data_IF_357162082045
#
_entry.id   IF_357162082045
#
_cell.length_a   1.000
_cell.length_b   1.000
_cell.length_c   1.000
_cell.angle_alpha   90.00
_cell.angle_beta   90.00
_cell.angle_gamma   90.00
#
_symmetry.space_group_name_H-M   'P 1'
#
loop_
_entity.id
_entity.type
_entity.pdbx_description
1 polymer ?
#
# COMPACT_ATOMS: atom_id res chain seq x y z
N UNK A 1 9.02 37.36 -5.25
CA UNK A 1 8.00 36.22 -5.72
C UNK A 1 8.88 35.39 -5.89
N UNK A 2 8.24 34.41 -5.11
CA UNK A 2 8.84 32.90 -4.73
C UNK A 2 7.71 31.68 -5.86
N UNK A 3 8.67 30.31 -6.11
CA UNK A 3 7.97 29.72 -6.86
C UNK A 3 7.96 28.59 -5.89
N UNK A 4 6.36 28.44 -5.66
CA UNK A 4 6.07 27.48 -5.04
C UNK A 4 5.05 26.11 -5.87
N UNK A 5 5.79 24.73 -5.69
CA UNK A 5 4.69 24.14 -5.68
C UNK A 5 3.34 23.69 -5.04
N UNK A 6 2.24 24.17 -5.79
CA UNK A 6 1.37 24.32 -4.69
C UNK A 6 0.20 23.31 -5.47
N UNK A 7 -0.38 22.37 -4.79
CA UNK A 7 -1.37 21.06 -5.94
C UNK A 7 -0.71 20.51 -6.89
N UNK A 8 0.72 20.20 -6.97
CA UNK A 8 1.48 19.48 -7.55
C UNK A 8 1.84 20.60 -9.50
N UNK A 9 1.41 21.93 -9.39
CA UNK A 9 1.57 23.11 -9.86
C UNK A 9 2.58 24.14 -9.42
N UNK A 10 3.77 24.42 -10.34
CA UNK A 10 4.69 25.53 -9.84
C UNK A 10 4.15 26.97 -10.12
N UNK A 11 3.56 27.57 -9.20
CA UNK A 11 3.07 29.40 -9.25
C UNK A 11 3.95 30.33 -8.63
N UNK A 12 4.09 31.32 -9.63
CA UNK A 12 5.30 32.39 -8.54
C UNK A 12 3.96 33.21 -7.89
N UNK A 13 4.45 32.98 -6.33
CA UNK A 13 3.50 33.94 -5.49
C UNK A 13 4.53 34.88 -4.57
N UNK A 14 3.89 36.00 -4.06
CA UNK A 14 4.45 36.97 -3.62
C UNK A 14 4.09 36.66 -1.94
N UNK A 15 3.78 36.11 -1.26
CA UNK A 15 3.21 34.68 -0.08
C UNK A 15 4.81 34.88 0.56
N UNK A 16 4.80 35.26 1.63
CA UNK A 16 5.92 35.14 2.70
C UNK A 16 5.56 33.87 3.84
N UNK A 17 4.22 33.47 3.99
CA UNK A 17 4.12 32.42 5.10
C UNK A 17 3.26 31.87 4.43
N UNK A 18 2.22 31.06 4.90
CA UNK A 18 1.11 29.98 4.68
C UNK A 18 -0.08 30.62 4.86
N UNK A 19 0.03 31.50 5.61
CA UNK A 19 -1.34 32.48 5.75
C UNK A 19 -1.35 33.58 5.03
N UNK A 20 -0.85 34.15 4.32
CA UNK A 20 -0.41 35.27 3.24
C UNK A 20 -1.04 34.12 2.28
N UNK A 21 -0.20 33.11 1.64
CA UNK A 21 -0.76 32.02 0.44
C UNK A 21 -1.48 31.67 0.54
N UNK A 22 -2.80 31.41 1.51
CA UNK A 22 -4.36 30.99 1.60
C UNK A 22 -4.56 32.57 1.55
N UNK A 23 -4.75 33.43 1.45
CA UNK A 23 -5.60 34.69 1.21
C UNK A 23 -4.93 34.94 -0.06
N UNK A 24 -3.81 35.00 -0.58
CA UNK A 24 -3.58 34.99 -1.99
C UNK A 24 -4.07 34.16 -2.98
N UNK A 25 -4.40 32.61 -2.88
CA UNK A 25 -5.19 31.70 -3.63
C UNK A 25 -6.58 31.92 -3.16
N UNK A 26 -6.92 32.45 -1.95
CA UNK A 26 -8.26 32.50 -2.08
C UNK A 26 -8.79 31.04 -1.36
N UNK A 27 -8.13 30.75 -0.28
CA UNK A 27 -8.32 29.14 0.11
C UNK A 27 -9.29 29.31 1.03
N UNK A 28 -10.26 28.78 1.49
CA UNK A 28 -11.25 28.56 1.81
C UNK A 28 -11.00 28.06 3.82
N UNK A 29 -11.28 28.57 4.58
CA UNK A 29 -11.17 27.56 6.07
C UNK A 29 -11.35 26.55 5.91
N UNK A 30 -12.52 25.90 5.88
CA UNK A 30 -12.05 24.08 5.66
C UNK A 30 -11.32 23.42 4.88
N UNK A 31 -10.37 24.09 4.13
CA UNK A 31 -9.25 23.40 3.28
C UNK A 31 -8.37 23.17 4.23
N UNK A 32 -7.48 21.77 4.74
CA UNK A 32 -6.37 20.92 5.08
C UNK A 32 -5.07 21.78 4.09
N UNK A 33 -3.82 21.98 5.23
CA UNK A 33 -3.23 22.51 4.34
C UNK A 33 -2.26 21.36 4.88
N UNK A 34 -1.28 21.34 3.79
CA UNK A 34 -0.24 20.06 4.31
C UNK A 34 0.81 20.68 3.37
N UNK A 35 1.88 21.02 4.18
CA UNK A 35 3.16 21.70 4.24
C UNK A 35 4.39 20.51 4.81
N UNK A 36 5.43 20.53 3.34
CA UNK A 36 6.44 19.28 3.80
C UNK A 36 5.94 18.24 4.05
N UNK A 37 5.12 17.39 3.58
CA UNK A 37 4.42 16.50 3.86
C UNK A 37 3.50 16.22 5.74
N UNK A 38 3.58 17.09 6.21
CA UNK A 38 2.72 17.61 7.48
C UNK A 38 1.78 18.34 7.54
N UNK A 39 0.19 17.97 8.00
CA UNK A 39 -0.56 18.83 8.26
C UNK A 39 -0.24 19.81 9.13
N UNK A 40 -1.04 21.21 8.98
CA UNK A 40 -0.17 22.01 9.98
C UNK A 40 -1.41 22.93 9.87
N UNK A 41 -1.97 23.90 10.78
CA UNK A 41 -2.39 25.30 11.20
C UNK A 41 -1.68 26.29 11.42
N UNK A 42 -0.26 26.04 11.43
CA UNK A 42 0.19 27.30 12.00
C UNK A 42 0.89 27.97 10.77
N UNK A 43 1.15 29.07 11.04
CA UNK A 43 1.43 29.79 9.90
C UNK A 43 3.02 30.04 9.49
N UNK A 44 3.45 29.09 9.07
CA UNK A 44 4.86 28.71 9.23
C UNK A 44 5.68 29.94 7.44
N UNK A 45 6.65 30.23 7.44
CA UNK A 45 7.08 30.92 6.58
C UNK A 45 7.80 30.09 5.30
N UNK A 46 7.31 30.25 3.91
CA UNK A 46 7.49 29.55 2.90
C UNK A 46 8.82 30.46 2.77
N UNK A 47 9.59 28.96 1.78
CA UNK A 47 10.97 29.50 1.10
C UNK A 47 10.34 28.92 -0.54
N UNK A 48 11.52 29.38 -1.16
CA UNK A 48 12.15 29.13 -2.44
C UNK A 48 11.64 27.54 -2.96
N UNK A 49 10.60 27.13 -3.95
CA UNK A 49 10.92 25.54 -3.91
C UNK A 49 9.73 25.23 -3.01
N UNK A 50 9.52 25.29 -1.59
CA UNK A 50 8.61 24.86 -1.35
C UNK A 50 7.27 24.02 -1.84
N UNK A 51 7.02 22.99 -1.42
CA UNK A 51 5.70 22.29 -1.31
C UNK A 51 4.19 22.40 -0.94
N UNK A 52 3.17 22.99 -0.92
CA UNK A 52 2.13 23.06 -0.16
C UNK A 52 1.23 22.27 -1.08
N UNK A 53 0.27 21.53 -0.21
CA UNK A 53 -1.02 20.59 -0.55
C UNK A 53 -2.33 20.88 0.26
N UNK A 54 -3.33 21.66 -0.65
CA UNK A 54 -4.05 22.52 0.08
C UNK A 54 -5.87 20.93 -0.53
N UNK A 55 -6.23 20.69 0.62
CA UNK A 55 -6.96 19.24 0.16
C UNK A 55 -8.51 19.54 0.55
N UNK A 56 -9.01 20.48 -0.12
CA UNK A 56 -10.60 20.51 0.22
C UNK A 56 -11.51 19.50 0.28
N UNK A 57 -12.14 19.08 1.99
CA UNK A 57 -13.30 18.62 2.22
C UNK A 57 -14.17 18.41 1.21
N UNK A 58 -14.36 17.32 1.24
CA UNK A 58 -15.32 16.59 0.15
C UNK A 58 -15.28 16.60 -1.54
N UNK A 59 -14.33 17.42 -1.90
CA UNK A 59 -14.04 17.12 -3.18
C UNK A 59 -13.39 16.11 -3.26
N UNK A 60 -13.70 15.93 -5.00
CA UNK A 60 -12.91 15.35 -5.51
C UNK A 60 -11.42 15.62 -6.47
N UNK A 61 -10.46 15.65 -6.42
CA UNK A 61 -8.96 16.67 -7.16
C UNK A 61 -9.54 15.77 -8.33
N UNK A 62 -8.69 16.96 -8.62
CA UNK A 62 -8.40 16.25 -10.48
C UNK A 62 -7.17 15.28 -10.92
N UNK A 63 -6.84 14.13 -11.07
CA UNK A 63 -5.99 12.70 -11.31
C UNK A 63 -5.02 13.51 -10.63
N UNK A 64 -4.32 14.83 -11.40
CA UNK A 64 -2.65 15.11 -11.45
C UNK A 64 -2.46 15.22 -10.03
N UNK A 65 -3.34 15.80 -9.54
CA UNK A 65 -3.29 16.48 -7.72
C UNK A 65 -3.42 15.24 -6.97
N UNK A 66 -4.76 14.43 -7.53
CA UNK A 66 -5.10 13.06 -6.58
C UNK A 66 -4.41 12.23 -5.99
N UNK A 67 -3.06 11.92 -6.65
CA UNK A 67 -1.84 10.69 -6.25
C UNK A 67 -0.76 12.23 -5.37
N UNK A 68 -0.98 12.92 -5.33
CA UNK A 68 0.01 13.89 -4.54
C UNK A 68 -0.99 14.28 -3.23
N UNK A 69 -2.36 14.23 -3.16
CA UNK A 69 -3.29 14.08 -1.97
C UNK A 69 -3.02 12.82 -1.39
N UNK A 70 -3.27 11.84 -2.14
CA UNK A 70 -3.04 10.76 -1.20
C UNK A 70 -1.89 10.13 -0.51
N UNK A 71 -0.68 10.95 -1.21
CA UNK A 71 0.31 10.68 -0.20
C UNK A 71 1.11 11.32 0.28
N UNK A 72 0.13 13.10 1.06
CA UNK A 72 0.44 13.87 1.45
C UNK A 72 0.85 13.50 3.09
N UNK A 73 0.59 12.55 3.76
CA UNK A 73 0.67 12.25 4.94
C UNK A 73 1.57 11.62 4.96
N UNK A 74 2.41 11.45 4.39
CA UNK A 74 3.71 10.60 4.01
C UNK A 74 4.89 11.47 4.56
N UNK A 75 6.02 11.18 5.07
CA UNK A 75 6.74 12.12 4.80
C UNK A 75 7.71 11.65 3.36
N UNK A 76 8.72 12.31 3.02
CA UNK A 76 9.27 12.29 1.99
C UNK A 76 9.96 10.87 1.26
N UNK A 77 10.67 10.48 2.57
CA UNK A 77 11.10 9.00 2.42
C UNK A 77 10.69 7.91 2.63
N UNK A 78 9.69 8.26 3.35
CA UNK A 78 8.62 6.80 3.14
C UNK A 78 7.69 6.62 1.83
N UNK A 79 7.43 8.02 1.22
CA UNK A 79 6.91 7.91 -0.33
C UNK A 79 7.89 7.78 -1.30
N UNK A 80 9.14 7.84 -0.95
CA UNK A 80 10.36 7.11 -2.18
C UNK A 80 10.31 5.70 -1.59
N UNK A 81 10.65 5.19 -0.51
CA UNK A 81 10.47 3.67 -0.36
C UNK A 81 9.40 2.98 -0.75
N UNK A 82 8.31 3.73 -0.70
CA UNK A 82 7.12 2.76 -1.14
C UNK A 82 7.00 2.84 -2.87
N UNK A 83 7.31 4.20 -3.81
CA UNK A 83 7.64 4.04 -5.10
C UNK A 83 8.35 3.42 -5.49
N UNK A 84 9.42 3.03 -5.11
CA UNK A 84 10.88 1.96 -5.16
C UNK A 84 10.18 0.56 -4.70
N UNK A 85 9.17 0.26 -4.17
CA UNK A 85 8.52 -1.24 -3.50
C UNK A 85 8.18 -2.09 -5.01
N UNK A 86 8.57 -3.02 -4.67
CA UNK A 86 7.92 -3.95 -5.84
C UNK A 86 7.50 -5.02 -4.71
N UNK A 87 6.33 -5.07 -4.48
CA UNK A 87 5.49 -6.25 -3.36
C UNK A 87 5.05 -7.37 -4.34
N UNK A 88 5.42 -8.57 -3.85
CA UNK A 88 4.55 -10.17 -4.48
C UNK A 88 3.65 -10.16 -3.04
N UNK A 89 2.06 -10.94 -3.66
CA UNK A 89 1.88 -11.59 -2.62
C UNK A 89 1.10 -12.73 -2.89
N UNK A 90 1.67 -13.66 -2.02
CA UNK A 90 1.54 -15.04 -2.24
C UNK A 90 0.21 -15.76 -1.77
N UNK A 91 -1.15 -15.99 -2.11
CA UNK A 91 -2.03 -16.57 -1.59
C UNK A 91 -2.92 -14.89 -0.84
N UNK A 92 -4.59 -15.06 -2.23
CA UNK A 92 -4.71 -13.73 -1.92
C UNK A 92 -6.56 -14.02 -1.06
N UNK A 93 -5.94 -15.01 0.19
CA UNK A 93 -6.97 -15.16 1.44
C UNK A 93 -7.41 -14.42 2.44
N UNK A 94 -7.28 -14.61 3.77
CA UNK A 94 -8.41 -13.55 4.66
C UNK A 94 -6.63 -12.61 4.76
N UNK A 95 -5.29 -13.23 4.92
CA UNK A 95 -4.49 -12.54 5.32
C UNK A 95 -3.88 -11.70 3.51
N UNK A 96 -3.60 -12.22 2.35
CA UNK A 96 -3.31 -11.51 1.58
C UNK A 96 -4.51 -10.30 1.04
N UNK A 97 -5.24 -11.16 0.84
CA UNK A 97 -6.34 -10.05 0.40
C UNK A 97 -6.00 -8.44 1.68
N UNK A 98 -5.84 -8.60 2.90
CA UNK A 98 -5.99 -7.38 3.72
C UNK A 98 -4.94 -6.89 3.27
N UNK A 99 -3.50 -7.45 3.56
CA UNK A 99 -2.24 -7.18 3.17
C UNK A 99 -2.30 -5.82 1.53
N UNK A 100 -2.73 -6.91 0.67
CA UNK A 100 -2.90 -6.12 -0.29
C UNK A 100 -3.40 -4.73 -0.55
N UNK A 101 -4.68 -5.03 0.19
CA UNK A 101 -5.68 -3.49 0.16
C UNK A 101 -4.82 -2.58 1.37
N UNK A 102 -3.92 -2.71 1.79
CA UNK A 102 -3.26 -2.05 3.59
C UNK A 102 -2.07 -1.09 2.34
N UNK A 103 -1.45 -2.17 1.35
CA UNK A 103 -0.58 -1.57 0.49
C UNK A 103 -0.18 -1.14 -0.15
N UNK A 104 -2.16 -1.05 -0.93
CA UNK A 104 -2.59 -0.48 -1.68
C UNK A 104 -2.76 1.33 -1.78
N UNK A 105 -3.67 1.40 0.08
CA UNK A 105 -3.74 2.48 0.37
C UNK A 105 -2.42 3.44 1.34
N UNK A 106 -1.67 2.70 1.36
CA UNK A 106 -0.11 3.21 2.02
C UNK A 106 0.44 3.95 0.81
N UNK A 107 -0.07 3.36 -0.67
CA UNK A 107 0.76 3.57 -1.71
C UNK A 107 2.17 3.08 -2.21
N UNK A 108 2.00 1.92 -1.92
CA UNK A 108 2.68 1.23 -2.79
C UNK A 108 2.79 0.81 -4.36
N UNK A 109 3.89 1.15 -4.87
CA UNK A 109 3.33 1.45 -6.56
C UNK A 109 3.67 0.30 -7.10
N UNK A 110 3.77 -0.67 -6.84
CA UNK A 110 3.65 -1.74 -7.45
C UNK A 110 3.20 -3.22 -6.56
N UNK A 111 2.19 -3.96 -7.03
CA UNK A 111 1.86 -4.80 -6.43
C UNK A 111 1.69 -6.46 -7.00
N UNK A 112 2.12 -7.09 -7.11
CA UNK A 112 2.11 -8.55 -7.75
C UNK A 112 0.79 -9.29 -7.19
N UNK A 113 -0.21 -9.90 -7.52
CA UNK A 113 -0.98 -10.79 -6.98
C UNK A 113 -0.98 -12.04 -7.33
N UNK A 114 -0.64 -13.24 -6.81
CA UNK A 114 -0.95 -14.70 -7.11
C UNK A 114 -1.68 -15.47 -6.18
N UNK A 115 -2.81 -16.17 -6.94
CA UNK A 115 -3.99 -16.94 -6.46
C UNK A 115 -4.57 -17.74 -7.43
N UNK A 116 -4.96 -18.90 -7.58
CA UNK A 116 -5.25 -20.19 -7.99
C UNK A 116 -6.74 -19.98 -8.09
N UNK A 117 -7.45 -19.36 -6.60
CA UNK A 117 -8.29 -19.81 -6.49
C UNK A 117 -9.74 -18.61 -6.69
N UNK A 118 -10.82 -19.15 -6.71
CA UNK A 118 -12.01 -18.65 -6.99
C UNK A 118 -12.64 -17.53 -5.58
N UNK A 119 -13.53 -16.42 -5.84
CA UNK A 119 -14.23 -16.35 -4.84
C UNK A 119 -15.62 -17.24 -4.56
N UNK A 120 -15.36 -17.69 -2.93
CA UNK A 120 -16.34 -18.47 -2.81
C UNK A 120 -17.33 -18.03 -1.16
N UNK A 121 -18.78 -17.86 -1.38
CA UNK A 121 -19.63 -17.36 -0.44
C UNK A 121 -18.73 -17.30 1.15
N UNK A 122 -18.23 -18.37 1.40
CA UNK A 122 -17.49 -18.93 2.81
C UNK A 122 -15.95 -18.39 2.78
N UNK A 123 -15.63 -17.13 2.31
CA UNK A 123 -14.24 -16.49 2.39
C UNK A 123 -14.92 -15.46 2.51
N UNK A 124 -16.05 -14.43 2.48
CA UNK A 124 -16.76 -13.41 2.97
C UNK A 124 -16.69 -12.94 4.02
N UNK A 125 -16.85 -13.78 5.23
CA UNK A 125 -16.50 -13.66 6.38
C UNK A 125 -14.89 -13.42 7.09
N UNK A 126 -14.08 -13.13 5.86
CA UNK A 126 -12.80 -12.96 6.40
C UNK A 126 -11.79 -12.38 5.50
N UNK A 127 -12.20 -12.30 4.16
CA UNK A 127 -11.62 -12.25 2.94
C UNK A 127 -12.18 -10.73 2.49
N UNK A 128 -11.47 -9.89 2.23
CA UNK A 128 -11.90 -8.17 1.24
C UNK A 128 -12.45 -8.82 0.58
N UNK A 129 -13.51 -9.40 -0.30
CA UNK A 129 -14.18 -9.33 -1.43
C UNK A 129 -15.85 -9.13 -1.10
N UNK A 130 -16.30 -8.98 -2.02
CA UNK A 130 -18.02 -8.37 -1.65
C UNK A 130 -18.71 -9.77 -2.71
N UNK A 131 -20.12 -9.47 -2.51
CA UNK A 131 -21.06 -10.60 -2.83
C UNK A 131 -20.93 -10.61 -4.17
N UNK A 132 -20.96 -9.63 -5.06
CA UNK A 132 -20.75 -8.86 -6.17
C UNK A 132 -19.59 -10.06 -7.33
N UNK A 133 -18.64 -10.54 -5.95
CA UNK A 133 -17.67 -11.19 -6.46
C UNK A 133 -17.40 -12.52 -6.97
N UNK A 134 -18.28 -13.36 -6.35
CA UNK A 134 -18.62 -14.51 -6.14
C UNK A 134 -18.67 -15.21 -7.20
N UNK A 135 -17.35 -16.08 -7.37
CA UNK A 135 -16.98 -16.65 -8.69
C UNK A 135 -16.31 -16.37 -9.38
N UNK A 136 -15.56 -14.88 -9.49
CA UNK A 136 -14.59 -14.18 -10.17
C UNK A 136 -13.33 -15.52 -9.69
N UNK A 137 -11.92 -15.13 -10.00
CA UNK A 137 -11.13 -15.16 -9.40
C UNK A 137 -10.89 -14.12 -8.49
N UNK A 138 -9.57 -14.53 -7.48
CA UNK A 138 -9.27 -13.72 -6.45
C UNK A 138 -8.02 -12.62 -7.09
N UNK A 139 -7.80 -12.79 -7.70
CA UNK A 139 -6.53 -12.22 -8.35
C UNK A 139 -7.49 -11.26 -8.97
N UNK A 140 -8.27 -11.80 -10.15
CA UNK A 140 -8.60 -10.43 -10.87
C UNK A 140 -9.99 -9.51 -9.97
N UNK A 141 -10.46 -10.20 -8.70
CA UNK A 141 -11.69 -9.52 -8.19
C UNK A 141 -10.50 -8.27 -6.74
N UNK A 142 -9.66 -8.55 -6.53
CA UNK A 142 -8.89 -7.79 -5.55
C UNK A 142 -8.27 -6.82 -6.63
N UNK A 143 -7.58 -7.26 -7.84
CA UNK A 143 -7.29 -5.58 -9.08
C UNK A 143 -8.36 -5.28 -9.44
N UNK A 144 -9.59 -5.56 -9.58
CA UNK A 144 -11.02 -4.31 -9.68
C UNK A 144 -10.99 -3.69 -8.05
N UNK A 145 -10.96 -4.21 -6.56
CA UNK A 145 -10.55 -3.46 -5.43
C UNK A 145 -9.87 -2.55 -5.54
N UNK A 146 -8.05 -2.70 -5.54
CA UNK A 146 -7.36 -2.00 -5.77
C UNK A 146 -7.26 -0.75 -6.35
N UNK A 147 -7.96 -0.93 -7.85
CA UNK A 147 -8.56 -0.17 -8.83
C UNK A 147 -9.10 0.64 -8.25
N UNK A 148 -10.12 0.74 -7.34
CA UNK A 148 -11.12 1.77 -6.75
C UNK A 148 -10.85 2.15 -5.81
N UNK A 149 -9.37 1.89 -4.94
CA UNK A 149 -9.06 2.17 -3.65
C UNK A 149 -7.87 3.08 -4.16
N UNK A 150 -7.00 2.74 -5.07
CA UNK A 150 -6.00 3.77 -5.35
C UNK A 150 -5.72 3.47 -6.82
N UNK A 151 -6.43 4.53 -7.54
CA UNK A 151 -5.85 3.55 -9.50
C UNK A 151 -4.35 3.83 -9.66
N UNK A 152 -3.64 4.82 -9.16
CA UNK A 152 -1.82 4.91 -8.98
C UNK A 152 -1.15 3.44 -9.44
N UNK A 153 -1.73 2.25 -8.28
CA UNK A 153 -1.02 1.22 -8.16
C UNK A 153 -1.13 0.38 -9.21
N UNK A 154 0.44 0.23 -9.60
CA UNK A 154 0.64 -0.91 -11.30
C UNK A 154 0.36 -2.22 -10.29
N UNK A 155 -0.82 -3.22 -11.00
CA UNK A 155 -1.20 -4.61 -9.98
C UNK A 155 -1.38 -5.46 -11.38
N UNK A 156 0.10 -6.35 -11.17
CA UNK A 156 -0.15 -7.47 -11.77
C UNK A 156 -0.73 -8.68 -11.53
N UNK A 157 -1.25 -9.36 -11.96
CA UNK A 157 -2.11 -10.55 -11.82
C UNK A 157 -1.56 -11.47 -12.12
N UNK A 158 -1.57 -13.04 -11.77
CA UNK A 158 -1.10 -14.18 -11.93
C UNK A 158 -2.01 -15.13 -10.95
N UNK A 159 -2.54 -15.92 -11.87
CA UNK A 159 -3.99 -16.54 -11.78
C UNK A 159 -2.61 -18.11 -11.71
N UNK A 160 -2.65 -18.61 -11.16
CA UNK A 160 -1.52 -19.75 -11.12
C UNK A 160 -1.54 -20.33 -9.63
N UNK A 161 -1.25 -21.98 -9.42
CA UNK A 161 -1.13 -22.60 -8.52
C UNK A 161 0.55 -22.63 -8.35
N UNK A 162 0.92 -22.00 -7.58
CA UNK A 162 2.58 -21.98 -7.15
C UNK A 162 3.15 -23.38 -6.89
N UNK A 163 4.34 -23.86 -7.50
CA UNK A 163 5.09 -24.84 -6.90
C UNK A 163 6.67 -24.38 -6.71
N UNK A 164 7.44 -25.23 -6.69
CA UNK A 164 8.88 -25.44 -6.54
C UNK A 164 9.34 -25.01 -8.17
N UNK A 165 8.88 -24.89 -9.06
CA UNK A 165 8.91 -24.65 -10.75
C UNK A 165 8.84 -23.31 -11.33
N UNK A 166 8.05 -23.06 -10.49
CA UNK A 166 7.46 -21.29 -10.84
C UNK A 166 7.16 -20.22 -9.79
N UNK A 167 7.52 -20.41 -8.86
CA UNK A 167 7.43 -19.41 -7.25
C UNK A 167 9.18 -18.45 -7.83
N UNK A 168 10.18 -18.97 -8.22
CA UNK A 168 11.07 -18.12 -8.87
C UNK A 168 10.94 -17.04 -9.68
N UNK A 169 10.50 -17.91 -10.97
CA UNK A 169 9.94 -16.99 -12.21
C UNK A 169 8.77 -16.01 -11.89
N UNK A 170 7.53 -16.32 -11.18
CA UNK A 170 6.42 -15.46 -10.70
C UNK A 170 6.78 -14.41 -10.19
N UNK A 171 7.78 -14.68 -9.26
CA UNK A 171 8.28 -13.52 -8.35
C UNK A 171 9.42 -12.70 -8.61
N UNK A 172 9.87 -12.98 -10.28
CA UNK A 172 11.02 -12.23 -10.21
C UNK A 172 11.45 -10.97 -10.57
N UNK A 173 10.04 -9.91 -11.13
CA UNK A 173 10.19 -8.73 -10.57
C UNK A 173 9.68 -7.85 -9.29
N UNK A 174 10.18 -8.79 -8.32
CA UNK A 174 9.05 -8.56 -7.16
C UNK A 174 11.02 -8.61 -6.00
N UNK A 175 11.07 -7.32 -5.17
CA UNK A 175 11.80 -7.38 -4.27
C UNK A 175 11.47 -7.94 -3.01
N UNK A 176 10.50 -8.12 -2.38
CA UNK A 176 9.90 -8.10 -1.36
C UNK A 176 8.70 -9.39 -1.46
N UNK A 177 8.03 -10.56 -0.87
CA UNK A 177 7.41 -11.47 -1.06
C UNK A 177 6.67 -11.33 0.13
N UNK A 178 5.31 -11.30 0.33
CA UNK A 178 4.28 -11.22 1.40
C UNK A 178 3.97 -13.08 1.14
N UNK A 179 4.32 -13.68 2.34
CA UNK A 179 3.85 -15.27 1.98
C UNK A 179 2.22 -15.81 3.16
N UNK A 180 1.58 -16.03 2.61
CA UNK A 180 0.04 -15.29 2.92
C UNK A 180 -0.94 -17.13 2.53
N UNK A 181 -0.22 -17.92 2.47
CA UNK A 181 -0.57 -19.17 2.38
C UNK A 181 -1.40 -19.76 3.43
N UNK A 182 -2.07 -20.43 3.68
CA UNK A 182 -2.74 -21.60 5.15
C UNK A 182 -2.17 -22.61 5.25
N UNK A 183 -2.04 -22.81 3.95
CA UNK A 183 -1.27 -24.57 4.15
C UNK A 183 0.03 -24.77 4.33
N UNK A 184 0.28 -25.31 5.16
CA UNK A 184 1.88 -25.47 5.76
C UNK A 184 3.06 -25.67 4.56
N UNK A 185 2.26 -26.44 3.91
CA UNK A 185 3.56 -27.82 2.89
C UNK A 185 3.63 -26.30 1.86
N UNK A 186 2.51 -25.87 1.23
CA UNK A 186 2.86 -24.48 0.25
C UNK A 186 3.91 -23.45 1.21
N UNK A 187 3.51 -22.97 2.25
CA UNK A 187 4.32 -21.94 3.11
C UNK A 187 5.62 -22.38 3.00
N UNK A 188 6.19 -23.64 3.26
CA UNK A 188 7.76 -24.28 3.00
C UNK A 188 8.08 -24.02 1.96
N UNK A 189 7.49 -24.90 1.08
CA UNK A 189 7.19 -24.44 0.07
C UNK A 189 8.20 -23.10 -0.55
N UNK A 190 7.46 -22.49 -0.66
CA UNK A 190 7.81 -20.97 -0.81
C UNK A 190 8.99 -20.21 -0.24
N UNK A 191 8.99 -20.43 0.88
CA UNK A 191 10.51 -20.17 2.21
C UNK A 191 11.50 -20.74 1.71
N UNK A 192 11.66 -21.92 1.16
CA UNK A 192 12.37 -23.03 0.59
C UNK A 192 13.44 -22.38 -0.85
N UNK A 193 12.03 -22.01 -1.50
CA UNK A 193 12.70 -21.88 -3.00
C UNK A 193 12.57 -20.48 -3.52
N UNK A 194 11.96 -19.65 -3.19
CA UNK A 194 12.64 -18.23 -3.38
C UNK A 194 13.66 -17.60 -2.86
N UNK A 195 14.50 -17.48 -4.09
CA UNK A 195 16.19 -16.70 -3.82
C UNK A 195 16.02 -15.45 -3.91
N UNK A 196 17.04 -14.47 -2.98
CA UNK A 196 17.55 -13.49 -3.25
C UNK A 196 16.39 -12.36 -3.47
N UNK A 197 15.43 -12.74 -2.08
CA UNK A 197 14.50 -11.95 -2.22
C UNK A 197 13.92 -11.52 -0.76
N UNK A 198 13.69 -10.37 0.14
CA UNK A 198 12.46 -10.60 1.27
C UNK A 198 11.58 -11.12 1.36
N UNK A 199 11.61 -12.19 2.14
CA UNK A 199 10.38 -12.93 2.25
C UNK A 199 9.64 -12.62 3.70
N UNK A 200 8.62 -12.52 3.89
CA UNK A 200 7.67 -12.11 5.38
C UNK A 200 6.25 -12.59 5.06
N UNK A 201 6.98 -13.61 6.19
CA UNK A 201 6.33 -15.11 6.25
C UNK A 201 4.96 -14.86 7.41
N UNK A 202 3.85 -15.54 7.49
CA UNK A 202 2.76 -15.21 8.81
C UNK A 202 2.61 -17.06 9.37
N UNK A 203 3.09 -16.92 10.33
CA UNK A 203 2.43 -17.99 10.79
C UNK A 203 0.80 -17.67 11.36
N UNK A 204 0.23 -19.23 10.58
CA UNK A 204 -0.98 -19.46 10.64
C UNK A 204 -1.36 -19.29 12.21
N UNK A 205 -2.76 -18.39 12.17
CA UNK A 205 -3.37 -17.86 13.84
C UNK A 205 -4.57 -18.66 13.89
N UNK A 206 -4.61 -19.71 14.59
CA UNK A 206 -5.65 -20.69 15.11
C UNK A 206 -6.20 -20.38 16.07
N UNK A 207 -7.16 -20.15 16.51
CA UNK A 207 -8.36 -19.95 18.02
C UNK A 207 -7.80 -18.30 18.23
N UNK A 208 -8.44 -18.54 19.86
CA UNK A 208 -8.44 -17.16 20.88
C UNK A 208 -7.13 -17.38 21.54
N UNK A 209 -6.33 -16.30 21.12
CA UNK A 209 -5.35 -16.35 21.81
C UNK A 209 -4.76 -15.04 22.19
N UNK A 210 -3.96 -14.42 22.75
CA UNK A 210 -3.50 -13.20 23.46
C UNK A 210 -2.81 -12.29 22.07
N UNK A 211 -3.27 -11.58 21.57
CA UNK A 211 -2.52 -10.58 20.72
C UNK A 211 -1.31 -10.32 20.59
N UNK A 212 -1.10 -10.06 21.89
CA UNK A 212 0.76 -9.44 22.54
C UNK A 212 1.52 -10.22 22.33
N UNK A 213 1.40 -11.54 22.39
CA UNK A 213 2.18 -12.76 21.83
C UNK A 213 2.77 -12.72 20.16
N UNK A 214 1.83 -11.59 19.29
CA UNK A 214 1.96 -11.36 18.01
C UNK A 214 3.44 -10.54 18.09
N UNK A 215 4.51 -11.52 17.34
CA UNK A 215 5.71 -11.00 17.30
C UNK A 215 6.32 -11.05 15.67
N UNK A 216 6.91 -9.51 15.55
CA UNK A 216 7.58 -10.08 14.26
C UNK A 216 9.60 -10.71 14.54
N UNK A 217 9.71 -11.97 14.11
CA UNK A 217 10.87 -12.20 14.15
C UNK A 217 11.80 -11.83 13.21
N UNK A 218 12.97 -12.00 13.20
CA UNK A 218 13.70 -12.30 12.06
C UNK A 218 14.20 -13.42 12.09
N UNK A 219 13.72 -14.34 11.05
CA UNK A 219 14.63 -15.97 11.19
C UNK A 219 15.73 -16.24 10.29
N UNK A 220 16.07 -15.46 9.46
CA UNK A 220 17.46 -15.73 8.33
C UNK A 220 17.83 -13.92 7.67
N UNK A 221 18.73 -13.51 7.14
CA UNK A 221 19.08 -12.64 6.49
C UNK A 221 17.76 -12.30 5.88
N UNK A 222 17.18 -12.70 5.64
CA UNK A 222 16.19 -12.44 4.05
C UNK A 222 14.78 -12.59 4.96
N UNK A 223 14.29 -13.44 5.70
CA UNK A 223 13.13 -13.50 5.91
C UNK A 223 12.69 -13.13 7.66
N UNK A 224 11.47 -12.57 7.33
CA UNK A 224 10.69 -12.22 8.62
C UNK A 224 9.91 -13.08 9.01
N UNK A 225 9.11 -13.44 9.97
CA UNK A 225 7.82 -14.23 10.29
C UNK A 225 7.26 -13.80 11.58
N UNK A 226 6.01 -13.32 10.98
CA UNK A 226 5.24 -12.21 11.85
C UNK A 226 3.97 -13.48 12.34
N UNK A 227 3.92 -13.54 13.98
CA UNK A 227 2.94 -14.43 14.37
C UNK A 227 3.54 -14.67 15.92
N UNK A 228 2.49 -16.21 16.50
CA UNK A 228 3.11 -16.10 17.82
C UNK A 228 4.41 -17.41 17.75
N UNK A 229 5.29 -17.02 18.01
CA UNK A 229 6.85 -17.60 18.63
C UNK A 229 6.53 -18.96 19.36
N UNK A 230 6.50 -20.12 17.93
CA UNK A 230 6.51 -21.30 19.25
C UNK A 230 7.93 -21.55 18.87
N UNK A 231 8.33 -21.57 20.09
CA UNK A 231 9.84 -22.00 20.23
C UNK A 231 9.67 -23.89 20.26
#
# INVERSE_FOLDING_TARGET
MKKIKINSIIKEVNSDNLHDLRLELGISDDTITIYKGFATDENLKLNDNDSVIFIKKGQIPKNECLKEMMAARNSPEINDALNGAKIGIAGLGGLGSSVAIALARVGVSYLKLVDFDTVDPSNLNRQQYFISDIGKYKTQALADIIAKINPFVNVEIETIKLDENNVNSVFNSCDIVAECFDNPHAKAMLINNIKNKIIVAASGMAGYGRSDEIKTIKMAKNLYKIGRAHV
#
